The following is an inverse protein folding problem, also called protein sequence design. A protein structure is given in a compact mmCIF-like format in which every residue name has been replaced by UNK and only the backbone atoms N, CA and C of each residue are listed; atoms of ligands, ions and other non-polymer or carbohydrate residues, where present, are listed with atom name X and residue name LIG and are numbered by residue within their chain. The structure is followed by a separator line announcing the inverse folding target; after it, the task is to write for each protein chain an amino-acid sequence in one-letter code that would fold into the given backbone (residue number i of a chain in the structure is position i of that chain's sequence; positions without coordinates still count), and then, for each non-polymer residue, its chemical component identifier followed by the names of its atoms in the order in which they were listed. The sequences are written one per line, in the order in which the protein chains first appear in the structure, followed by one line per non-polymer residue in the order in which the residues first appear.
data_IF_625314558086
#
_entry.id   IF_625314558086
#
_cell.length_a   1.000
_cell.length_b   1.000
_cell.length_c   1.000
_cell.angle_alpha   90.00
_cell.angle_beta   90.00
_cell.angle_gamma   90.00
#
_symmetry.space_group_name_H-M   'P 1'
#
loop_
_entity.id
_entity.type
_entity.pdbx_description
1 polymer ?
#
# COMPACT_ATOMS: atom_id res chain seq x y z
N UNK A 1 -52.05 -36.82 37.29
CA UNK A 1 -51.13 -35.86 36.95
C UNK A 1 -50.17 -35.99 35.93
N UNK A 2 -49.92 -34.59 35.19
CA UNK A 2 -48.96 -35.08 33.82
C UNK A 2 -47.60 -34.79 34.44
N UNK A 3 -47.03 -35.36 33.85
CA UNK A 3 -45.15 -35.88 33.45
C UNK A 3 -45.39 -34.90 32.36
N UNK A 4 -44.38 -33.86 32.56
CA UNK A 4 -43.63 -33.39 31.40
C UNK A 4 -42.21 -33.41 31.48
N UNK A 5 -41.68 -34.35 30.34
CA UNK A 5 -40.16 -34.15 30.37
C UNK A 5 -39.11 -33.32 29.61
N UNK A 6 -38.63 -32.76 30.42
CA UNK A 6 -37.36 -31.45 29.95
C UNK A 6 -36.88 -31.84 29.31
N UNK A 7 -36.43 -32.18 27.35
CA UNK A 7 -35.39 -31.88 26.92
C UNK A 7 -34.67 -30.65 26.78
N UNK A 8 -33.88 -30.30 27.66
CA UNK A 8 -32.93 -29.31 27.64
C UNK A 8 -30.83 -29.67 27.03
N UNK A 9 -30.51 -29.77 26.34
CA UNK A 9 -29.10 -30.01 26.32
C UNK A 9 -28.19 -30.31 25.42
N UNK A 10 -28.29 -30.52 24.14
CA UNK A 10 -27.66 -30.89 23.10
C UNK A 10 -27.46 -29.84 21.97
N UNK A 11 -26.14 -28.82 22.67
CA UNK A 11 -26.04 -27.70 21.96
C UNK A 11 -25.15 -27.49 21.66
N UNK A 12 -23.62 -28.03 22.88
CA UNK A 12 -22.41 -27.81 23.11
C UNK A 12 -21.36 -28.56 22.32
N UNK A 13 -21.63 -29.70 21.98
CA UNK A 13 -20.70 -30.44 21.29
C UNK A 13 -20.05 -30.59 19.73
N UNK A 14 -20.28 -29.65 18.62
CA UNK A 14 -19.94 -29.16 17.76
C UNK A 14 -19.05 -28.11 17.46
N UNK A 15 -18.68 -27.24 18.58
CA UNK A 15 -17.92 -25.58 18.28
C UNK A 15 -16.47 -26.64 18.58
N UNK A 16 -16.43 -27.44 19.39
CA UNK A 16 -14.92 -28.27 19.58
C UNK A 16 -14.51 -28.90 18.61
N UNK A 17 -15.33 -29.72 17.90
CA UNK A 17 -14.71 -31.10 16.75
C UNK A 17 -13.95 -29.78 15.86
N UNK A 18 -14.48 -28.87 15.13
CA UNK A 18 -14.30 -27.56 14.24
C UNK A 18 -13.26 -27.41 14.42
N UNK A 19 -12.49 -26.51 16.00
CA UNK A 19 -11.50 -25.82 16.08
C UNK A 19 -10.33 -26.58 16.17
N UNK A 20 -10.54 -28.33 16.71
CA UNK A 20 -9.42 -29.15 17.05
C UNK A 20 -8.88 -29.53 15.02
N UNK A 21 -10.05 -29.67 14.22
CA UNK A 21 -9.22 -29.89 12.97
C UNK A 21 -8.55 -28.72 12.06
N UNK A 22 -9.21 -27.72 12.62
CA UNK A 22 -8.59 -26.54 11.91
C UNK A 22 -7.45 -26.00 12.16
N UNK A 23 -7.40 -26.38 13.63
CA UNK A 23 -5.79 -26.30 14.40
C UNK A 23 -5.10 -27.31 14.05
N UNK A 24 -5.44 -28.55 13.69
CA UNK A 24 -4.29 -29.16 13.35
C UNK A 24 -4.08 -29.15 11.52
N UNK A 25 -4.80 -28.29 10.98
CA UNK A 25 -4.88 -28.18 9.55
C UNK A 25 -3.48 -26.95 9.48
N UNK A 26 -3.93 -25.66 9.83
CA UNK A 26 -3.07 -24.92 9.89
C UNK A 26 -1.31 -25.08 10.52
N UNK A 27 -0.98 -26.17 11.57
CA UNK A 27 -0.33 -26.60 12.24
C UNK A 27 0.66 -27.00 11.06
N UNK A 28 0.64 -27.51 9.61
CA UNK A 28 0.78 -28.42 9.04
C UNK A 28 1.65 -27.90 8.14
N UNK A 29 1.35 -26.02 7.78
CA UNK A 29 1.82 -25.34 6.66
C UNK A 29 2.96 -24.95 6.59
N UNK A 30 3.56 -24.47 8.26
CA UNK A 30 5.01 -23.96 8.84
C UNK A 30 5.43 -24.30 9.78
N UNK A 31 4.76 -25.50 10.31
CA UNK A 31 5.77 -26.11 11.21
C UNK A 31 5.95 -27.68 10.34
N UNK A 32 7.51 -27.37 10.13
CA UNK A 32 7.58 -28.74 9.27
C UNK A 32 9.25 -28.26 9.96
N UNK A 33 10.19 -29.70 9.50
CA UNK A 33 11.52 -29.93 9.55
C UNK A 33 12.40 -29.18 8.79
N UNK A 34 11.63 -28.78 7.36
CA UNK A 34 12.80 -27.86 6.90
C UNK A 34 12.47 -26.34 7.52
N UNK A 35 11.59 -26.04 8.42
CA UNK A 35 11.47 -24.71 9.23
C UNK A 35 12.25 -25.13 10.20
N UNK A 36 12.08 -26.07 10.98
CA UNK A 36 12.88 -26.85 12.29
C UNK A 36 14.60 -26.67 11.81
N UNK A 37 14.76 -27.34 10.69
CA UNK A 37 16.10 -26.82 10.27
C UNK A 37 16.67 -25.46 9.80
N UNK A 38 16.31 -24.58 9.72
CA UNK A 38 16.29 -23.34 9.33
C UNK A 38 16.55 -22.42 10.42
N UNK A 39 15.65 -22.59 12.02
CA UNK A 39 15.30 -22.08 12.52
C UNK A 39 16.68 -22.51 13.69
N UNK A 40 16.68 -23.79 13.90
CA UNK A 40 18.05 -24.51 14.87
C UNK A 40 19.53 -24.35 14.47
N UNK A 41 19.51 -23.92 12.71
CA UNK A 41 20.58 -23.96 12.10
C UNK A 41 21.71 -25.26 12.28
N UNK A 42 20.71 -26.66 12.42
CA UNK A 42 21.02 -27.95 11.90
C UNK A 42 20.44 -28.85 10.84
N UNK A 43 21.42 -29.59 10.24
CA UNK A 43 21.44 -30.18 8.94
C UNK A 43 20.44 -31.40 9.68
N UNK A 44 20.56 -31.65 10.63
CA UNK A 44 19.45 -33.09 11.06
C UNK A 44 18.17 -32.99 12.03
N UNK A 45 17.35 -32.90 11.73
CA UNK A 45 15.96 -32.87 12.08
C UNK A 45 15.30 -34.07 11.93
N UNK A 46 15.05 -34.86 13.16
CA UNK A 46 14.55 -36.17 12.78
C UNK A 46 13.17 -35.69 13.41
N UNK A 47 12.24 -35.06 14.32
CA UNK A 47 11.22 -35.26 14.21
C UNK A 47 10.69 -34.11 15.32
N UNK A 48 9.34 -33.15 14.38
CA UNK A 48 9.23 -32.14 14.81
C UNK A 48 7.29 -32.64 15.31
N UNK A 49 6.98 -32.25 16.41
CA UNK A 49 5.83 -32.43 17.11
C UNK A 49 5.23 -31.69 17.93
N UNK A 50 3.78 -31.22 17.93
CA UNK A 50 2.80 -30.01 18.34
C UNK A 50 2.34 -30.62 19.45
N UNK A 51 2.67 -29.91 20.50
CA UNK A 51 2.15 -30.72 21.85
C UNK A 51 0.68 -30.30 22.36
N UNK A 52 0.36 -30.93 23.32
CA UNK A 52 -1.24 -30.64 23.50
C UNK A 52 -1.23 -29.08 24.01
N UNK A 53 -0.75 -28.23 24.67
CA UNK A 53 -0.37 -27.17 25.06
C UNK A 53 0.01 -26.08 23.88
N UNK A 54 0.27 -27.05 22.55
CA UNK A 54 0.86 -25.87 21.77
C UNK A 54 2.31 -25.23 21.39
N UNK A 55 3.10 -26.24 22.44
CA UNK A 55 4.47 -26.15 22.67
C UNK A 55 5.03 -27.12 21.32
N UNK A 56 5.84 -26.32 20.52
CA UNK A 56 6.84 -27.45 19.61
C UNK A 56 7.59 -28.00 19.75
N UNK A 57 7.82 -29.32 20.48
CA UNK A 57 9.12 -30.14 20.56
C UNK A 57 10.09 -30.35 18.87
N UNK A 58 11.07 -30.33 19.03
CA UNK A 58 11.98 -30.74 17.77
C UNK A 58 13.21 -31.61 18.54
N UNK A 59 13.43 -32.33 17.89
CA UNK A 59 14.43 -33.69 17.85
C UNK A 59 15.24 -33.43 17.37
N UNK A 60 16.86 -33.54 17.12
CA UNK A 60 17.40 -33.37 16.34
C UNK A 60 19.00 -33.77 16.55
N UNK A 61 20.00 -33.60 16.04
CA UNK A 61 21.32 -33.94 15.71
C UNK A 61 21.94 -33.03 15.18
N UNK A 62 23.36 -32.28 16.29
CA UNK A 62 24.01 -31.18 15.67
C UNK A 62 24.88 -31.93 14.53
N UNK A 63 25.36 -33.16 14.28
CA UNK A 63 26.26 -33.83 13.68
C UNK A 63 25.90 -35.19 13.38
N UNK A 64 26.51 -36.00 12.25
CA UNK A 64 25.58 -37.21 11.85
C UNK A 64 25.82 -38.34 13.36
N UNK A 65 27.28 -38.02 13.87
CA UNK A 65 27.67 -38.93 14.89
C UNK A 65 27.28 -38.08 16.33
N UNK A 66 26.83 -37.09 16.36
CA UNK A 66 26.87 -36.38 17.54
C UNK A 66 25.13 -36.73 18.23
N UNK A 67 25.39 -36.69 19.76
CA UNK A 67 24.13 -37.14 20.66
C UNK A 67 23.32 -36.26 20.00
N UNK A 68 21.44 -37.05 20.35
CA UNK A 68 20.34 -36.10 20.06
C UNK A 68 19.80 -35.52 21.33
N UNK A 69 19.72 -34.31 20.44
CA UNK A 69 19.33 -33.11 21.07
C UNK A 69 17.41 -33.18 20.92
N UNK A 70 16.88 -32.64 21.78
CA UNK A 70 15.57 -31.90 21.99
C UNK A 70 15.45 -30.94 22.63
N UNK A 71 14.70 -29.76 21.74
CA UNK A 71 14.17 -28.25 22.13
C UNK A 71 13.15 -28.08 22.06
N UNK A 72 12.34 -26.92 22.77
CA UNK A 72 10.86 -26.59 22.57
C UNK A 72 11.16 -25.18 22.01
N UNK A 73 10.29 -25.39 20.49
CA UNK A 73 10.36 -23.85 19.71
C UNK A 73 8.76 -23.41 19.93
N UNK A 74 8.79 -22.47 20.02
CA UNK A 74 7.44 -21.67 19.92
C UNK A 74 6.57 -21.26 18.53
N UNK A 75 5.21 -21.47 18.22
CA UNK A 75 4.62 -21.39 17.70
C UNK A 75 5.30 -20.14 16.53
N UNK A 76 5.44 -18.94 17.42
CA UNK A 76 5.99 -17.72 17.06
C UNK A 76 7.22 -18.03 16.21
N UNK A 77 8.23 -18.59 16.57
CA UNK A 77 9.29 -19.25 15.73
C UNK A 77 9.29 -19.52 14.38
N UNK A 78 8.38 -20.30 14.27
CA UNK A 78 7.76 -20.95 13.23
C UNK A 78 7.50 -19.96 12.26
N UNK A 79 6.18 -19.27 12.64
CA UNK A 79 5.71 -18.28 11.57
C UNK A 79 6.05 -17.24 11.30
N UNK A 80 7.49 -16.68 12.30
CA UNK A 80 8.42 -15.56 11.88
C UNK A 80 9.54 -16.40 10.93
N UNK A 81 9.72 -17.55 10.75
CA UNK A 81 10.59 -18.44 9.85
C UNK A 81 10.20 -18.19 8.55
N UNK A 82 8.59 -19.03 8.28
CA UNK A 82 8.35 -18.75 7.76
C UNK A 82 7.86 -17.20 6.40
N UNK A 83 7.39 -16.53 7.30
CA UNK A 83 7.47 -15.03 6.62
C UNK A 83 8.96 -14.58 6.22
N UNK A 84 9.79 -15.01 6.68
CA UNK A 84 11.23 -14.41 6.92
C UNK A 84 11.80 -15.43 5.20
N UNK A 85 11.24 -16.81 4.90
CA UNK A 85 11.59 -17.92 4.29
C UNK A 85 10.82 -17.25 3.28
N UNK A 86 9.51 -16.46 3.05
CA UNK A 86 9.01 -16.49 1.84
C UNK A 86 9.51 -14.92 1.26
N UNK A 87 9.93 -13.85 2.19
CA UNK A 87 10.70 -12.62 1.86
C UNK A 87 11.98 -13.01 1.22
N UNK A 88 13.03 -14.01 1.73
CA UNK A 88 13.74 -13.90 1.27
C UNK A 88 13.43 -14.76 -0.21
N UNK A 89 12.80 -15.64 -0.24
CA UNK A 89 12.08 -16.27 -1.86
C UNK A 89 11.31 -15.26 -2.83
N UNK A 90 11.11 -14.19 -2.38
CA UNK A 90 10.16 -13.07 -3.53
C UNK A 90 11.52 -12.14 -3.93
N UNK A 91 13.11 -12.34 -3.40
CA UNK A 91 14.15 -11.33 -3.86
C UNK A 91 14.37 -12.21 -4.83
N UNK A 92 13.49 -13.68 -5.28
CA UNK A 92 14.03 -14.45 -6.75
C UNK A 92 12.98 -13.98 -7.61
N UNK A 93 11.90 -13.18 -7.63
CA UNK A 93 10.89 -12.57 -8.61
C UNK A 93 11.80 -11.96 -9.15
N UNK A 94 11.93 -12.01 -10.39
CA UNK A 94 12.70 -11.01 -11.50
C UNK A 94 11.66 -9.80 -12.38
N UNK A 95 10.68 -10.72 -12.61
CA UNK A 95 9.24 -9.75 -13.54
C UNK A 95 8.23 -9.73 -12.58
N UNK A 96 7.97 -8.02 -12.47
CA UNK A 96 6.84 -7.31 -12.01
C UNK A 96 6.08 -6.60 -12.82
N UNK A 97 5.24 -6.83 -13.17
CA UNK A 97 4.29 -6.14 -14.38
C UNK A 97 2.65 -5.69 -14.05
N UNK A 98 2.82 -4.35 -13.14
CA UNK A 98 1.38 -3.66 -13.62
C UNK A 98 0.65 -3.59 -14.31
N UNK A 99 -0.62 -4.32 -14.54
CA UNK A 99 -1.91 -4.44 -15.39
C UNK A 99 -2.27 -2.62 -16.04
N UNK A 100 -1.83 -2.46 -17.25
CA UNK A 100 -2.43 -1.30 -17.88
C UNK A 100 -3.92 -0.53 -16.87
N UNK A 101 -4.17 -0.17 -16.98
CA UNK A 101 -5.20 0.74 -16.53
C UNK A 101 -5.69 0.53 -14.94
N UNK A 102 -4.92 -0.42 -14.04
CA UNK A 102 -4.98 -1.27 -13.09
C UNK A 102 -4.39 -0.70 -12.15
N UNK A 103 -4.47 0.18 -10.66
CA UNK A 103 -3.35 0.19 -9.83
C UNK A 103 -3.63 -0.97 -8.30
N UNK A 104 -4.14 -2.39 -8.88
CA UNK A 104 -4.27 -3.21 -7.83
C UNK A 104 -3.50 -4.78 -8.45
N UNK A 105 -3.82 -4.82 -9.74
CA UNK A 105 -3.92 -6.36 -10.37
C UNK A 105 -2.06 -6.01 -10.77
N UNK A 106 -1.67 -7.30 -10.77
CA UNK A 106 0.27 -7.34 -10.94
C UNK A 106 0.46 -8.82 -11.59
N UNK A 107 0.66 -8.85 -12.54
CA UNK A 107 1.45 -10.18 -13.47
C UNK A 107 2.28 -10.54 -12.87
N UNK A 108 3.09 -11.47 -12.08
CA UNK A 108 4.33 -11.89 -11.43
C UNK A 108 4.59 -13.00 -12.05
N UNK A 109 6.08 -13.34 -12.52
CA UNK A 109 7.01 -14.14 -13.26
C UNK A 109 7.91 -15.01 -12.18
N UNK A 110 7.92 -16.03 -12.19
CA UNK A 110 9.40 -16.52 -11.59
C UNK A 110 10.89 -16.74 -12.37
N UNK A 111 11.56 -16.12 -11.75
CA UNK A 111 12.89 -15.86 -12.36
C UNK A 111 13.61 -17.51 -13.01
N UNK A 112 13.22 -18.68 -12.14
CA UNK A 112 13.40 -19.62 -12.29
C UNK A 112 12.79 -20.41 -13.64
N UNK A 113 11.45 -20.12 -13.81
CA UNK A 113 10.48 -20.31 -14.85
C UNK A 113 9.78 -19.47 -15.76
N UNK A 114 11.03 -18.71 -16.95
CA UNK A 114 10.36 -17.74 -17.27
C UNK A 114 9.79 -18.33 -18.70
N UNK A 115 9.10 -18.94 -18.60
CA UNK A 115 7.68 -19.44 -19.79
C UNK A 115 6.74 -20.00 -19.20
N UNK A 116 6.69 -20.22 -18.47
CA UNK A 116 5.44 -20.69 -17.35
C UNK A 116 4.74 -19.57 -17.32
N UNK A 117 3.51 -19.74 -17.52
CA UNK A 117 2.24 -18.60 -17.30
C UNK A 117 2.33 -17.67 -16.01
N UNK A 118 2.24 -16.67 -15.72
CA UNK A 118 2.72 -15.51 -14.69
C UNK A 118 1.73 -15.80 -13.99
N UNK A 119 1.94 -15.33 -12.85
CA UNK A 119 1.17 -15.52 -11.22
C UNK A 119 0.50 -14.17 -11.25
N UNK A 120 -0.67 -14.51 -11.10
CA UNK A 120 -1.39 -12.45 -10.90
C UNK A 120 -1.86 -12.68 -9.16
N UNK A 121 -1.29 -11.11 -8.82
CA UNK A 121 -1.79 -11.08 -7.82
C UNK A 121 -2.11 -9.86 -7.67
N UNK A 122 -3.30 -9.74 -6.45
CA UNK A 122 -4.06 -8.11 -6.76
C UNK A 122 -4.06 -8.07 -5.53
N UNK A 123 -3.96 -6.45 -5.08
CA UNK A 123 -3.63 -5.96 -3.82
C UNK A 123 -4.60 -4.95 -3.36
N UNK A 124 -5.50 -5.57 -2.46
CA UNK A 124 -7.08 -4.56 -1.88
C UNK A 124 -6.87 -4.06 -0.67
N UNK A 125 -6.22 -3.16 -0.31
CA UNK A 125 -6.48 -2.21 0.81
C UNK A 125 -5.22 -3.24 1.69
N UNK A 126 -5.10 -4.02 2.78
CA UNK A 126 -3.96 -4.42 3.59
C UNK A 126 -3.90 -6.02 3.15
N UNK A 127 -4.81 -6.63 2.02
CA UNK A 127 -5.23 -7.53 1.95
C UNK A 127 -4.72 -8.03 0.34
N UNK A 128 -3.93 -9.41 -0.04
CA UNK A 128 -3.64 -9.95 -1.41
C UNK A 128 -4.21 -10.90 -1.52
N UNK A 129 -5.00 -10.99 -2.98
CA UNK A 129 -4.43 -12.87 -3.34
C UNK A 129 -3.74 -12.81 -4.43
N UNK A 130 -3.52 -14.09 -4.44
CA UNK A 130 -2.82 -15.01 -5.67
C UNK A 130 -3.20 -15.96 -6.19
N UNK A 131 -3.19 -16.18 -7.44
CA UNK A 131 -3.48 -17.29 -8.29
C UNK A 131 -2.27 -18.65 -8.00
N UNK A 132 -1.41 -18.24 -7.40
CA UNK A 132 -0.19 -19.52 -7.09
C UNK A 132 -0.29 -20.61 -6.34
N UNK A 133 -0.08 -21.75 -6.32
CA UNK A 133 -0.69 -22.93 -5.62
C UNK A 133 -0.27 -22.84 -4.19
N UNK A 134 0.80 -22.45 -3.89
CA UNK A 134 1.26 -21.90 -2.73
C UNK A 134 0.02 -21.12 -1.43
N UNK A 135 -0.32 -20.14 -2.64
CA UNK A 135 -1.18 -19.16 -1.96
C UNK A 135 -2.75 -20.03 -1.67
N UNK A 136 -2.95 -20.67 -2.71
CA UNK A 136 -4.26 -21.66 -2.74
C UNK A 136 -4.76 -22.79 -1.66
N UNK A 137 -2.93 -23.15 -1.39
CA UNK A 137 -3.04 -23.72 -0.54
C UNK A 137 -2.83 -23.55 1.19
N UNK A 138 -2.86 -22.34 1.31
CA UNK A 138 -2.64 -21.71 2.70
C UNK A 138 -4.00 -20.95 3.04
N UNK A 139 -4.33 -20.60 1.72
CA UNK A 139 -6.30 -20.24 1.92
C UNK A 139 -7.10 -21.66 2.12
N UNK A 140 -6.93 -23.19 1.67
CA UNK A 140 -7.83 -24.06 1.75
C UNK A 140 -7.54 -24.79 2.85
N UNK A 141 -6.25 -24.51 4.18
CA UNK A 141 -6.06 -24.55 4.97
C UNK A 141 -6.46 -23.41 6.44
N UNK A 142 -7.24 -23.10 5.88
CA UNK A 142 -8.08 -21.99 6.62
C UNK A 142 -7.45 -20.30 7.02
N UNK A 143 -6.22 -20.29 6.67
CA UNK A 143 -5.54 -19.13 6.89
C UNK A 143 -5.65 -17.90 6.56
N UNK A 144 -6.46 -16.95 7.38
CA UNK A 144 -6.97 -15.66 7.36
C UNK A 144 -6.04 -14.20 5.87
N UNK A 145 -4.70 -14.85 6.42
CA UNK A 145 -3.96 -13.75 5.64
C UNK A 145 -2.55 -14.76 5.12
N UNK A 146 -3.41 -15.13 4.01
CA UNK A 146 -1.87 -16.52 3.42
C UNK A 146 -0.87 -14.99 2.86
N UNK A 147 0.70 -15.57 2.58
CA UNK A 147 1.87 -14.98 2.55
C UNK A 147 2.29 -15.59 1.40
N UNK A 148 2.03 -16.15 0.03
CA UNK A 148 3.17 -16.54 -0.52
C UNK A 148 4.20 -15.41 -1.27
N UNK A 149 5.38 -15.66 -1.46
CA UNK A 149 6.61 -15.02 -2.02
C UNK A 149 6.03 -14.01 -2.89
N UNK A 150 5.28 -14.17 -3.84
CA UNK A 150 4.61 -13.36 -4.80
C UNK A 150 4.25 -12.00 -4.36
N UNK A 151 2.88 -12.44 -3.65
CA UNK A 151 2.22 -11.17 -2.33
C UNK A 151 3.92 -10.21 -2.08
N UNK A 152 4.72 -10.57 -1.44
CA UNK A 152 5.82 -10.01 -0.75
C UNK A 152 6.53 -9.35 -1.92
N UNK A 153 6.85 -10.08 -3.00
CA UNK A 153 7.31 -9.50 -4.23
C UNK A 153 6.58 -8.01 -4.61
N UNK A 154 5.30 -7.84 -4.97
CA UNK A 154 4.73 -7.60 -5.35
C UNK A 154 4.66 -6.01 -3.90
N UNK A 155 4.20 -6.43 -2.82
CA UNK A 155 4.36 -5.54 -1.62
C UNK A 155 6.13 -4.84 -1.58
N UNK A 156 6.90 -5.64 -2.03
CA UNK A 156 8.34 -4.85 -2.09
C UNK A 156 8.42 -3.69 -3.36
N UNK A 157 7.54 -4.29 -4.85
CA UNK A 157 7.81 -3.31 -5.60
C UNK A 157 6.98 -2.14 -5.66
N UNK A 158 5.51 -2.02 -4.79
CA UNK A 158 4.91 -1.31 -4.21
C UNK A 158 5.83 -0.12 -3.29
N UNK A 159 6.40 -0.96 -2.27
CA UNK A 159 7.26 0.25 -1.78
C UNK A 159 8.17 0.88 -2.29
N UNK A 160 9.02 -0.19 -3.29
CA UNK A 160 9.59 1.29 -3.78
C UNK A 160 9.62 1.71 -4.81
N UNK A 161 8.40 1.12 -5.57
CA UNK A 161 7.48 2.20 -6.66
C UNK A 161 7.14 3.57 -6.14
N UNK A 162 6.74 3.59 -4.57
CA UNK A 162 6.20 4.70 -4.20
C UNK A 162 7.39 5.26 -3.47
N UNK A 163 8.61 4.71 -3.07
CA UNK A 163 9.60 5.50 -2.48
C UNK A 163 10.23 6.11 -3.93
N UNK A 164 10.33 5.72 -5.40
CA UNK A 164 10.53 6.04 -6.13
C UNK A 164 9.87 7.17 -6.56
N UNK A 165 8.68 7.15 -6.95
CA UNK A 165 7.38 8.72 -7.09
C UNK A 165 7.67 9.03 -5.85
N UNK A 166 8.19 9.19 -4.61
CA UNK A 166 8.47 9.90 -3.87
C UNK A 166 9.71 10.98 -4.38
N UNK A 167 11.22 10.24 -4.70
CA UNK A 167 12.00 10.59 -5.06
C UNK A 167 11.50 11.50 -6.46
N UNK A 168 10.99 10.93 -7.34
CA UNK A 168 10.48 11.71 -8.75
C UNK A 168 9.18 12.97 -8.49
N UNK A 169 8.92 12.92 -6.69
CA UNK A 169 8.09 14.25 -6.42
C UNK A 169 9.24 15.22 -5.93
N UNK A 170 10.05 15.01 -5.81
CA UNK A 170 11.39 15.81 -5.14
C UNK A 170 12.21 16.22 -6.47
N UNK A 171 11.72 16.21 -7.74
CA UNK A 171 12.21 16.84 -8.81
C UNK A 171 11.20 17.47 -9.13
N UNK A 172 9.92 17.42 -8.81
CA UNK A 172 8.97 18.46 -9.05
C UNK A 172 8.13 18.60 -7.90
N UNK A 173 8.50 19.64 -7.11
CA UNK A 173 7.91 20.33 -5.82
C UNK A 173 7.48 21.59 -7.24
N UNK A 174 5.52 21.05 -7.17
CA UNK A 174 5.17 22.24 -8.48
C UNK A 174 5.33 23.56 -7.24
N UNK A 175 6.60 24.33 -8.50
CA UNK A 175 6.19 25.87 -7.71
C UNK A 175 5.13 26.46 -7.29
N UNK A 176 4.35 27.04 -5.94
CA UNK A 176 3.27 27.20 -6.40
C UNK A 176 3.11 28.67 -7.09
N UNK A 177 2.51 28.74 -8.09
CA UNK A 177 2.23 29.40 -9.62
C UNK A 177 1.76 30.53 -8.82
N UNK A 178 2.79 31.59 -8.37
CA UNK A 178 2.24 32.97 -8.14
C UNK A 178 1.53 33.55 -9.09
N UNK A 179 0.48 34.14 -8.65
CA UNK A 179 -0.52 34.65 -9.79
C UNK A 179 -0.86 36.40 -9.61
N UNK A 180 -0.56 37.19 -9.93
CA UNK A 180 -0.74 38.04 -10.40
C UNK A 180 -1.94 38.43 -10.88
N UNK A 181 -3.15 39.00 -10.20
CA UNK A 181 -4.21 39.93 -10.86
C UNK A 181 -4.12 41.19 -10.75
N UNK A 182 -4.38 41.86 -11.65
CA UNK A 182 -4.88 42.79 -11.15
C UNK A 182 -5.57 43.59 -12.12
N UNK A 183 -6.31 45.20 -12.63
CA UNK A 183 -7.54 45.67 -12.71
C UNK A 183 -7.27 46.83 -12.44
N UNK A 184 -8.16 47.43 -13.64
CA UNK A 184 -7.96 49.33 -13.97
C UNK A 184 -9.09 49.84 -13.48
N UNK A 185 -9.06 51.20 -12.72
CA UNK A 185 -10.13 51.42 -12.50
C UNK A 185 -9.66 53.24 -12.39
N UNK A 186 -10.42 53.81 -14.20
CA UNK A 186 -9.50 54.92 -14.42
C UNK A 186 -8.37 55.25 -14.61
N UNK A 187 -7.32 55.90 -14.34
CA UNK A 187 -5.82 55.96 -14.19
C UNK A 187 -4.98 55.65 -13.14
N UNK A 188 -5.76 54.57 -12.50
CA UNK A 188 -5.41 53.73 -11.25
C UNK A 188 -5.22 52.20 -11.14
N UNK A 189 -4.13 51.23 -11.28
CA UNK A 189 -4.23 49.80 -10.61
C UNK A 189 -4.14 49.59 -9.80
N UNK A 190 -5.15 48.48 -9.67
CA UNK A 190 -4.81 47.79 -8.19
C UNK A 190 -4.33 46.21 -8.85
N UNK A 191 -3.27 45.86 -7.82
CA UNK A 191 -2.83 44.68 -7.80
C UNK A 191 -3.22 43.44 -6.65
N UNK A 192 -3.27 42.19 -6.92
CA UNK A 192 -3.68 41.67 -5.82
C UNK A 192 -2.16 40.33 -6.75
N UNK A 193 -1.63 39.52 -5.00
CA UNK A 193 -1.10 38.11 -5.07
C UNK A 193 -2.01 37.15 -4.71
N UNK A 194 -1.90 36.38 -5.43
CA UNK A 194 -2.59 34.67 -4.79
C UNK A 194 -1.29 33.80 -4.97
N UNK A 195 -0.82 33.13 -3.86
CA UNK A 195 -0.01 31.80 -3.67
C UNK A 195 -1.13 30.59 -3.38
N UNK A 196 -1.19 29.93 -4.67
CA UNK A 196 -1.81 28.34 -4.53
C UNK A 196 -3.31 29.05 -4.41
N UNK A 197 -3.98 28.29 -3.11
CA UNK A 197 -4.92 28.02 -2.68
C UNK A 197 -5.45 29.83 -1.68
N UNK A 198 -4.43 30.34 -1.39
CA UNK A 198 -4.85 31.18 -0.69
C UNK A 198 -5.95 32.23 -1.07
N UNK A 199 -6.45 33.12 -0.24
CA UNK A 199 -6.67 34.33 -0.43
C UNK A 199 -6.31 35.77 -0.87
N UNK A 200 -6.62 35.79 -2.09
CA UNK A 200 -5.85 37.15 -3.02
C UNK A 200 -5.85 38.18 -2.07
N UNK A 201 -4.30 38.63 -1.77
CA UNK A 201 -4.03 39.91 -0.86
C UNK A 201 -3.72 41.43 -1.31
N UNK A 202 -3.97 42.53 -0.82
CA UNK A 202 -3.77 43.80 -2.20
C UNK A 202 -2.23 43.56 -1.83
N UNK A 203 -1.94 43.61 -3.20
CA UNK A 203 -0.43 43.81 -2.64
C UNK A 203 -0.01 45.68 -2.83
N UNK A 204 -0.53 46.03 -3.82
CA UNK A 204 -0.10 47.52 -4.13
C UNK A 204 -1.13 48.26 -4.76
N UNK A 205 -1.25 49.19 -4.63
CA UNK A 205 -2.17 50.20 -5.70
C UNK A 205 -1.05 51.36 -6.75
N UNK A 206 -0.97 51.09 -8.10
CA UNK A 206 0.54 51.34 -8.90
C UNK A 206 -0.21 52.59 -9.94
N UNK A 207 0.32 53.35 -10.62
CA UNK A 207 0.22 54.11 -11.55
C UNK A 207 0.13 53.28 -12.98
N UNK A 208 -0.46 53.45 -14.13
CA UNK A 208 -1.04 53.02 -14.98
C UNK A 208 0.64 52.40 -15.96
N UNK A 209 1.47 53.91 -15.88
CA UNK A 209 3.08 53.87 -16.33
C UNK A 209 3.52 52.93 -15.53
N UNK A 210 3.60 52.31 -14.48
CA UNK A 210 4.25 51.32 -13.73
C UNK A 210 3.83 49.68 -14.08
N UNK A 211 2.56 50.12 -14.71
CA UNK A 211 2.02 48.54 -14.79
C UNK A 211 3.13 47.43 -15.72
N UNK A 212 3.50 48.32 -16.50
CA UNK A 212 4.56 47.64 -17.80
C UNK A 212 5.32 46.55 -17.31
N UNK A 213 6.49 47.51 -16.49
CA UNK A 213 7.22 47.62 -15.64
C UNK A 213 7.56 45.85 -14.77
N UNK A 214 6.21 46.19 -14.00
CA UNK A 214 5.92 45.14 -13.13
C UNK A 214 5.43 44.11 -13.66
N UNK A 215 4.76 43.92 -15.34
CA UNK A 215 4.16 42.56 -15.49
C UNK A 215 5.71 41.88 -16.09
N UNK A 216 6.26 42.51 -16.50
CA UNK A 216 7.68 41.93 -17.23
C UNK A 216 8.34 41.83 -15.53
N UNK A 217 8.41 42.43 -15.03
CA UNK A 217 9.16 41.73 -13.37
C UNK A 217 8.71 40.86 -12.99
N UNK A 218 7.70 40.63 -13.26
CA UNK A 218 6.14 39.19 -12.81
C UNK A 218 7.31 37.62 -13.67
N UNK A 219 6.88 38.51 -15.12
CA UNK A 219 7.10 37.17 -16.02
C UNK A 219 8.49 36.62 -15.85
N UNK A 220 9.69 37.66 -15.63
CA UNK A 220 11.11 37.36 -15.35
C UNK A 220 11.23 36.10 -14.02
N UNK A 221 10.08 36.56 -13.12
CA UNK A 221 10.18 35.48 -11.99
C UNK A 221 9.46 34.56 -12.06
N UNK A 222 9.06 34.03 -13.71
CA UNK A 222 7.79 33.32 -13.91
C UNK A 222 6.72 33.07 -13.27
N UNK A 223 5.51 34.30 -12.96
CA UNK A 223 4.50 34.54 -12.37
C UNK A 223 3.79 34.55 -13.34
N UNK A 224 2.55 33.74 -13.21
CA UNK A 224 1.13 34.00 -14.69
C UNK A 224 0.85 35.63 -14.30
N UNK A 225 0.90 35.92 -15.64
CA UNK A 225 0.06 36.90 -15.47
C UNK A 225 -1.35 37.41 -15.49
N UNK A 226 -2.35 37.50 -14.80
CA UNK A 226 -4.07 37.68 -15.28
C UNK A 226 -4.71 38.80 -15.35
N UNK A 227 -5.01 39.12 -16.27
CA UNK A 227 -6.06 40.53 -16.80
C UNK A 227 -7.61 40.05 -16.41
N UNK A 228 -8.07 41.20 -15.08
CA UNK A 228 -9.06 40.86 -15.22
C UNK A 228 -10.14 41.97 -15.29
N UNK A 229 -9.65 42.99 -16.09
CA UNK A 229 -10.37 43.66 -16.91
C UNK A 229 -11.59 43.55 -17.35
N UNK A 230 -12.04 42.20 -17.90
CA UNK A 230 -13.18 41.66 -18.52
C UNK A 230 -14.30 41.63 -17.65
N UNK A 231 -13.31 41.24 -16.45
CA UNK A 231 -14.27 40.40 -14.88
C UNK A 231 -14.91 41.92 -14.22
N UNK A 232 -14.54 42.51 -14.55
CA UNK A 232 -14.88 43.82 -12.79
C UNK A 232 -16.06 44.88 -14.02
N UNK A 233 -16.17 45.21 -15.69
CA UNK A 233 -17.07 45.61 -16.15
C UNK A 233 -18.64 45.73 -15.75
N UNK A 234 -18.67 45.21 -14.57
CA UNK A 234 -20.09 44.23 -13.98
C UNK A 234 -20.44 45.60 -13.11
N UNK A 235 -22.09 46.53 -12.96
CA UNK A 235 -22.34 47.55 -12.27
C UNK A 235 -22.57 47.30 -10.76
N UNK A 236 -21.76 48.25 -9.93
CA UNK A 236 -21.95 48.88 -8.57
C UNK A 236 -21.15 47.50 -6.97
N UNK A 237 -20.46 48.57 -6.44
CA UNK A 237 -19.95 48.07 -5.51
C UNK A 237 -20.30 47.63 -3.99
N UNK A 238 -21.30 47.22 -4.32
CA UNK A 238 -21.99 46.46 -2.71
C UNK A 238 -22.77 45.19 -2.80
N UNK A 239 -21.48 44.26 -3.19
CA UNK A 239 -21.41 42.70 -2.91
C UNK A 239 -20.19 42.10 -2.97
N UNK A 240 -20.16 41.32 -1.55
CA UNK A 240 -18.42 40.28 -1.85
C UNK A 240 -18.74 39.55 -2.90
N UNK A 241 -17.51 39.97 -3.33
CA UNK A 241 -17.17 38.85 -4.39
C UNK A 241 -17.58 37.68 -4.36
N UNK A 242 -18.40 36.89 -5.25
CA UNK A 242 -18.17 35.49 -5.66
C UNK A 242 -17.61 35.61 -6.65
N UNK A 243 -16.52 34.48 -6.52
CA UNK A 243 -15.42 33.94 -7.43
C UNK A 243 -16.19 32.90 -8.17
N UNK A 244 -16.32 33.36 -9.70
CA UNK A 244 -17.34 32.20 -10.40
C UNK A 244 -16.05 31.41 -11.36
N UNK A 245 -15.73 30.03 -10.77
CA UNK A 245 -14.81 29.27 -11.42
C UNK A 245 -15.65 28.39 -12.35
N UNK A 246 -15.18 29.16 -13.69
CA UNK A 246 -15.37 28.66 -14.99
C UNK A 246 -14.64 27.38 -14.96
N UNK A 247 -15.27 26.22 -14.91
CA UNK A 247 -14.67 25.20 -15.67
C UNK A 247 -14.44 24.91 -16.72
N UNK A 248 -13.76 25.43 -18.14
CA UNK A 248 -13.62 25.07 -19.05
C UNK A 248 -12.28 24.66 -19.01
N UNK A 249 -12.12 23.78 -19.92
CA UNK A 249 -10.52 22.93 -20.13
C UNK A 249 -9.89 23.67 -21.23
N UNK A 250 -8.74 23.21 -21.43
CA UNK A 250 -7.83 24.16 -22.71
C UNK A 250 -8.49 24.07 -24.04
N UNK A 251 -8.40 25.28 -24.19
CA UNK A 251 -8.49 25.44 -25.84
C UNK A 251 -6.97 25.65 -26.07
N UNK A 252 -7.02 24.59 -27.17
CA UNK A 252 -5.73 24.15 -28.05
C UNK A 252 -5.90 26.05 -29.53
N UNK A 253 -5.27 26.03 -29.33
CA UNK A 253 -4.37 26.92 -30.23
C UNK A 253 -3.14 26.03 -31.11
#
# INVERSE_FOLDING_TARGET
MKNFANKKGDRQLQIAHTTHKHTTMLSNIFISNAAARRILKCDIVEQVRVMKNGAVQVTYRRTAQGSRCSTFLSRKAFEQDFIEFRKAGAKSIANITPWIGSDTHFSVRSASMPDAPPYTVVVEGDRHTCTCPDHQKQRDAGRENPCCKHGFAVATYLSSSLSARAGLRQVAKPQPVKRVLYYRSGPVIHTFTKVGNEEPKPYKTIRADELEWMLEAAQSKGWRVIDATPVINAPSPRQPYSFVQTSRGPVHV
#
